data_IF_225136479603
#
_entry.id   IF_225136479603
#
_cell.length_a   1.000
_cell.length_b   1.000
_cell.length_c   1.000
_cell.angle_alpha   90.00
_cell.angle_beta   90.00
_cell.angle_gamma   90.00
#
_symmetry.space_group_name_H-M   'P 1'
#
loop_
_entity.id
_entity.type
_entity.pdbx_description
1 polymer ?
#
# COMPACT_ATOMS: atom_id res chain seq x y z
N UNK A 1 11.80 -23.92 -12.89
CA UNK A 1 12.40 -22.77 -12.13
C UNK A 1 11.74 -21.68 -12.82
N UNK A 2 11.21 -20.88 -11.63
CA UNK A 2 10.43 -19.18 -12.06
C UNK A 2 11.81 -18.79 -12.08
N UNK A 3 11.97 -18.06 -13.71
CA UNK A 3 13.43 -16.74 -13.80
C UNK A 3 13.33 -15.77 -12.64
N UNK A 4 14.44 -16.02 -11.77
CA UNK A 4 14.92 -15.11 -10.83
C UNK A 4 14.80 -13.51 -11.48
N UNK A 5 13.37 -13.02 -11.20
CA UNK A 5 13.34 -11.83 -11.45
C UNK A 5 11.91 -11.44 -10.26
N UNK A 6 12.39 -12.09 -9.20
CA UNK A 6 11.34 -11.74 -7.46
C UNK A 6 11.73 -10.39 -7.46
N UNK A 7 12.69 -9.79 -7.39
CA UNK A 7 12.66 -8.56 -6.85
C UNK A 7 12.12 -7.26 -8.16
N UNK A 8 11.88 -7.80 -9.31
CA UNK A 8 11.08 -7.22 -10.34
C UNK A 8 9.39 -7.37 -9.92
N UNK A 9 9.59 -8.68 -10.00
CA UNK A 9 8.47 -9.16 -9.44
C UNK A 9 7.23 -8.20 -8.14
N UNK A 10 8.23 -8.20 -6.90
CA UNK A 10 7.61 -7.58 -6.13
C UNK A 10 7.33 -5.70 -6.44
N UNK A 11 8.80 -5.46 -7.60
CA UNK A 11 8.04 -3.78 -7.74
C UNK A 11 7.18 -3.83 -8.45
N UNK A 12 6.97 -4.68 -9.61
CA UNK A 12 5.72 -4.21 -10.37
C UNK A 12 3.94 -4.64 -9.56
N UNK A 13 4.18 -5.36 -8.59
CA UNK A 13 3.16 -5.14 -7.60
C UNK A 13 2.88 -4.09 -6.85
N UNK A 14 4.29 -3.94 -6.17
CA UNK A 14 3.79 -2.58 -5.34
C UNK A 14 3.40 -1.24 -6.70
N UNK A 15 4.16 -1.17 -7.77
CA UNK A 15 3.69 -0.08 -9.12
C UNK A 15 1.71 -0.31 -9.35
N UNK A 16 1.46 -1.41 -9.62
CA UNK A 16 0.19 -1.80 -9.81
C UNK A 16 -1.26 -1.52 -8.56
N UNK A 17 -0.40 -1.72 -7.51
CA UNK A 17 -1.21 -1.22 -6.31
C UNK A 17 -1.24 0.18 -6.36
N UNK A 18 -0.21 1.46 -6.39
CA UNK A 18 -0.24 2.67 -6.06
C UNK A 18 -0.97 2.96 -7.20
N UNK A 19 -0.92 2.72 -9.06
CA UNK A 19 -1.71 3.32 -10.01
C UNK A 19 -3.42 2.62 -9.28
N UNK A 20 -3.42 2.06 -8.87
CA UNK A 20 -4.91 1.69 -8.13
C UNK A 20 -5.42 2.44 -7.02
N UNK A 21 -4.79 2.77 -6.27
CA UNK A 21 -4.94 3.29 -5.01
C UNK A 21 -4.76 5.40 -6.12
N UNK A 22 -4.20 5.50 -6.58
CA UNK A 22 -4.16 7.07 -7.59
C UNK A 22 -5.57 7.05 -8.13
N UNK A 23 -5.67 5.90 -9.12
CA UNK A 23 -6.83 5.80 -9.68
C UNK A 23 -8.30 5.72 -8.96
N UNK A 24 -8.52 5.72 -7.70
CA UNK A 24 -9.49 5.80 -6.49
C UNK A 24 -9.61 6.65 -5.97
N UNK A 25 -8.60 7.74 -5.34
CA UNK A 25 -8.29 8.57 -4.95
C UNK A 25 -8.20 10.14 -5.83
N UNK A 26 -8.24 9.73 -7.07
CA UNK A 26 -7.92 11.13 -8.15
C UNK A 26 -6.53 11.57 -7.51
N UNK A 27 -5.50 11.15 -7.11
CA UNK A 27 -4.65 11.94 -6.32
C UNK A 27 -3.21 11.41 -7.29
N UNK A 28 -2.22 12.11 -7.65
CA UNK A 28 -1.38 11.80 -8.30
C UNK A 28 -0.36 12.91 -7.85
N UNK A 29 1.34 12.39 -7.86
CA UNK A 29 2.54 13.15 -7.29
C UNK A 29 2.92 13.57 -5.94
N UNK A 30 2.17 12.42 -5.21
CA UNK A 30 3.01 12.11 -4.02
C UNK A 30 2.93 11.07 -3.93
N UNK A 31 3.40 10.58 -2.95
CA UNK A 31 4.68 9.17 -2.26
C UNK A 31 3.27 8.46 -1.94
N UNK A 32 4.08 7.31 -2.36
CA UNK A 32 2.97 6.17 -2.35
C UNK A 32 2.61 5.84 -0.43
N UNK A 33 3.31 6.15 0.05
CA UNK A 33 3.48 6.01 1.58
C UNK A 33 2.44 7.50 2.01
N UNK A 34 2.73 8.44 1.80
CA UNK A 34 2.10 9.86 1.91
C UNK A 34 0.64 9.58 1.26
N UNK A 35 0.52 8.94 0.74
CA UNK A 35 -0.76 8.82 -0.09
C UNK A 35 -1.69 7.88 0.26
N UNK A 36 -1.51 6.79 0.73
CA UNK A 36 -2.12 5.90 1.43
C UNK A 36 -2.30 6.25 3.02
N UNK A 37 -1.32 6.88 3.70
CA UNK A 37 -1.60 7.42 5.50
C UNK A 37 -2.43 8.23 5.21
N UNK A 38 -2.65 9.49 4.42
CA UNK A 38 -3.61 10.12 4.18
C UNK A 38 -4.89 9.97 3.54
N UNK A 39 -4.80 8.82 3.00
CA UNK A 39 -6.61 8.02 2.36
C UNK A 39 -6.76 7.68 3.32
N UNK A 40 -5.73 6.88 4.39
CA UNK A 40 -6.79 5.82 5.16
C UNK A 40 -6.98 6.79 6.96
N UNK A 41 -6.71 8.37 6.56
CA UNK A 41 -6.88 8.75 8.28
C UNK A 41 -8.30 9.06 7.99
N UNK A 42 -8.04 9.21 9.71
CA UNK A 42 -9.92 8.91 10.10
C UNK A 42 -10.39 10.87 9.84
N UNK A 43 -9.68 11.54 9.57
CA UNK A 43 -9.58 13.20 9.77
C UNK A 43 -10.74 13.17 8.84
N UNK A 44 -11.50 13.87 8.57
CA UNK A 44 -12.77 14.51 7.47
C UNK A 44 -11.63 14.93 6.28
N UNK A 45 -12.99 13.77 5.43
CA UNK A 45 -12.28 14.44 3.97
C UNK A 45 -12.31 15.76 3.61
N UNK A 46 -10.90 16.44 2.67
CA UNK A 46 -11.25 17.51 2.62
C UNK A 46 -10.49 17.92 0.86
N UNK A 47 -11.07 18.99 0.39
CA UNK A 47 -10.92 18.92 -1.21
C UNK A 47 -9.77 18.49 -1.42
N UNK A 48 -10.09 17.31 -2.33
CA UNK A 48 -8.22 16.73 -3.44
C UNK A 48 -8.14 16.17 -2.44
N UNK A 49 -8.54 15.63 -1.51
CA UNK A 49 -8.07 14.76 -0.22
C UNK A 49 -9.02 13.73 0.17
N UNK A 50 -9.81 12.85 -0.51
CA UNK A 50 -10.84 11.96 -0.33
C UNK A 50 -9.97 10.69 0.93
N UNK A 51 -11.01 10.02 1.18
CA UNK A 51 -10.63 9.02 2.39
C UNK A 51 -11.19 7.59 1.89
N UNK A 52 -10.41 6.94 2.41
CA UNK A 52 -11.00 5.34 2.03
C UNK A 52 -11.19 5.17 3.28
N UNK A 53 -12.52 4.89 3.47
CA UNK A 53 -13.34 4.13 4.50
C UNK A 53 -13.04 2.64 4.71
N UNK A 54 -13.29 1.65 5.54
CA UNK A 54 -12.91 0.76 6.16
C UNK A 54 -14.05 -0.13 6.53
N UNK A 55 -14.78 0.77 7.03
CA UNK A 55 -15.93 0.75 7.82
C UNK A 55 -16.43 1.77 7.56
N UNK A 56 -18.09 2.07 8.33
CA UNK A 56 -18.80 3.18 8.40
C UNK A 56 -17.88 4.02 9.79
N UNK A 57 -17.77 5.60 9.92
CA UNK A 57 -17.54 6.32 10.95
C UNK A 57 -18.57 5.88 11.81
N UNK A 58 -18.55 5.20 13.12
CA UNK A 58 -19.33 4.68 14.29
C UNK A 58 -18.70 5.50 15.36
N UNK A 59 -17.74 6.58 15.57
CA UNK A 59 -16.88 7.30 16.51
C UNK A 59 -16.13 6.42 17.27
N UNK A 60 -16.33 4.71 16.91
CA UNK A 60 -15.52 3.98 18.27
C UNK A 60 -14.05 3.67 17.85
N UNK A 61 -13.74 3.57 18.77
CA UNK A 61 -11.96 2.91 18.55
C UNK A 61 -11.55 2.14 17.46
N UNK A 62 -12.71 0.98 17.27
CA UNK A 62 -12.76 -0.10 16.34
C UNK A 62 -12.69 0.66 15.11
N UNK A 63 -13.06 1.65 14.43
CA UNK A 63 -13.02 2.53 13.06
C UNK A 63 -11.72 3.00 13.48
N UNK A 64 -11.46 3.52 14.64
CA UNK A 64 -10.29 4.63 14.35
C UNK A 64 -9.04 3.32 14.60
N UNK A 65 -8.59 2.24 14.74
CA UNK A 65 -7.63 1.69 15.07
C UNK A 65 -7.63 0.92 14.00
N UNK A 66 -8.60 0.78 13.34
CA UNK A 66 -8.80 0.08 11.84
C UNK A 66 -7.94 1.00 10.59
N UNK A 67 -8.35 1.88 10.71
CA UNK A 67 -8.21 3.31 9.88
C UNK A 67 -6.34 3.46 10.20
N UNK A 68 -6.04 3.54 11.36
CA UNK A 68 -4.90 4.06 11.20
C UNK A 68 -4.01 2.52 11.20
N UNK A 69 -4.44 1.34 11.62
CA UNK A 69 -3.68 0.45 11.15
C UNK A 69 -3.22 -0.02 10.05
N UNK A 70 -4.22 0.40 8.85
CA UNK A 70 -4.13 0.28 7.57
C UNK A 70 -3.28 1.24 6.91
N UNK A 71 -3.62 2.58 7.33
CA UNK A 71 -2.28 3.99 7.20
C UNK A 71 -0.75 3.49 7.54
N UNK A 72 -0.46 2.91 8.53
CA UNK A 72 0.87 2.40 9.33
C UNK A 72 0.99 1.37 8.47
N UNK A 73 0.61 -0.09 8.06
CA UNK A 73 0.99 -0.79 7.29
C UNK A 73 1.18 -0.71 5.89
N UNK A 74 0.40 -0.08 5.32
CA UNK A 74 0.76 0.92 3.70
C UNK A 74 1.91 1.59 4.08
N UNK A 75 1.99 2.56 4.68
CA UNK A 75 3.12 3.16 5.12
C UNK A 75 4.31 2.34 5.27
N UNK A 76 4.58 1.49 6.25
CA UNK A 76 5.38 0.57 6.19
C UNK A 76 5.64 -0.09 5.39
N UNK A 77 5.25 -1.10 4.48
CA UNK A 77 5.60 -1.78 3.51
C UNK A 77 6.14 -1.04 2.06
N UNK A 78 5.33 0.14 2.24
CA UNK A 78 6.12 0.65 0.77
C UNK A 78 7.42 1.57 1.34
N UNK A 79 7.73 1.61 2.58
CA UNK A 79 9.26 2.51 3.28
C UNK A 79 10.02 1.67 3.13
N UNK A 80 9.56 0.06 3.80
CA UNK A 80 10.29 -0.57 3.89
C UNK A 80 10.75 -1.80 2.91
N UNK A 81 9.97 -2.42 1.89
CA UNK A 81 9.74 -2.99 0.77
C UNK A 81 10.36 -2.45 -0.71
N UNK A 82 9.48 -1.19 -0.96
CA UNK A 82 9.43 -1.10 -2.21
C UNK A 82 10.84 -0.09 -2.27
N UNK A 83 11.02 0.65 -1.20
CA UNK A 83 11.73 2.21 -1.16
C UNK A 83 13.25 1.44 -1.50
N UNK A 84 13.89 0.42 -0.45
CA UNK A 84 15.61 -0.46 -0.87
C UNK A 84 14.83 -0.94 -2.69
N UNK A 85 13.87 -1.70 -2.77
CA UNK A 85 14.10 -2.26 -4.71
C UNK A 85 14.03 -0.75 -5.32
N UNK A 86 13.64 -0.38 -4.98
CA UNK A 86 13.62 1.16 -6.62
C UNK A 86 14.81 1.89 -6.50
N UNK A 87 15.53 1.84 -4.89
CA UNK A 87 17.54 2.47 -5.02
C UNK A 87 18.20 1.51 -4.95
N UNK A 88 18.34 0.74 -4.48
CA UNK A 88 19.38 -0.09 -4.59
C UNK A 88 19.63 -1.06 -4.83
N UNK A 89 20.88 -0.81 -6.01
CA UNK A 89 21.07 -1.59 -6.78
C UNK A 89 21.47 -3.04 -5.94
N UNK A 90 20.49 -3.76 -5.50
CA UNK A 90 20.81 -5.18 -4.65
C UNK A 90 20.64 -6.49 -5.67
N UNK A 91 21.22 -7.61 -4.99
CA UNK A 91 21.38 -8.48 -4.99
C UNK A 91 20.10 -9.69 -5.21
N UNK A 92 20.09 -9.96 -6.13
CA UNK A 92 18.25 -10.33 -6.53
C UNK A 92 17.60 -11.44 -4.90
N UNK A 93 16.54 -10.88 -5.55
CA UNK A 93 15.47 -11.89 -3.98
C UNK A 93 15.96 -12.52 -4.05
N UNK A 94 15.46 -13.76 -2.66
CA UNK A 94 15.26 -15.20 -2.45
C UNK A 94 14.21 -15.39 -2.62
N UNK A 95 13.62 -16.45 -3.18
CA UNK A 95 11.95 -16.78 -3.58
C UNK A 95 11.39 -16.91 -1.98
N UNK A 96 12.04 -16.69 -1.05
CA UNK A 96 11.39 -16.79 0.37
C UNK A 96 10.55 -15.25 0.27
N UNK A 97 12.19 -14.71 1.10
CA UNK A 97 11.60 -13.13 0.93
C UNK A 97 10.67 -12.44 0.13
N UNK A 98 10.89 -12.73 -1.57
CA UNK A 98 9.99 -12.59 -2.44
C UNK A 98 8.67 -12.95 -2.11
N UNK A 99 8.54 -13.83 -1.95
CA UNK A 99 6.82 -14.53 -1.72
C UNK A 99 6.64 -13.35 -0.15
N UNK A 100 7.19 -13.26 0.90
CA UNK A 100 6.64 -12.88 2.22
C UNK A 100 6.83 -10.87 1.43
N UNK A 101 6.89 -10.11 0.67
CA UNK A 101 6.77 -9.15 0.38
C UNK A 101 5.60 -8.94 -0.29
N UNK A 102 5.53 -9.97 -1.55
CA UNK A 102 4.30 -10.23 -2.11
C UNK A 102 2.89 -10.57 -0.99
N UNK A 103 3.22 -11.26 -0.28
CA UNK A 103 2.17 -11.82 0.67
C UNK A 103 1.72 -9.96 1.35
N UNK A 104 2.74 -9.15 2.27
CA UNK A 104 2.53 -7.93 2.38
C UNK A 104 1.38 -7.30 1.44
N UNK A 105 2.20 -7.20 0.05
CA UNK A 105 1.25 -6.67 -1.40
C UNK A 105 -0.14 -7.13 -1.06
N UNK A 106 -0.50 -8.39 -1.16
CA UNK A 106 -1.46 -9.22 -1.36
C UNK A 106 -2.30 -8.52 -0.48
N UNK A 107 -1.78 -8.57 1.12
CA UNK A 107 -3.03 -7.91 2.01
C UNK A 107 -3.24 -6.27 1.47
N UNK A 108 -2.26 -5.59 1.25
CA UNK A 108 -3.25 -4.16 0.83
C UNK A 108 -4.13 -4.67 -0.26
N UNK A 109 -3.83 -4.90 -1.26
CA UNK A 109 -4.50 -4.90 -2.30
C UNK A 109 -5.98 -5.82 -2.24
N UNK A 110 -6.06 -7.08 -1.64
CA UNK A 110 -7.27 -7.69 -1.22
C UNK A 110 -8.33 -6.72 -0.39
N UNK A 111 -7.78 -6.25 1.07
CA UNK A 111 -8.35 -5.56 1.78
C UNK A 111 -8.63 -4.39 1.49
N UNK A 112 -7.90 -3.44 0.59
CA UNK A 112 -8.33 -1.99 0.13
C UNK A 112 -7.78 -1.49 -1.03
N UNK A 113 -8.14 -1.93 -2.02
CA UNK A 113 -7.50 -1.69 -3.08
C UNK A 113 -8.44 -2.56 -4.39
N UNK A 114 -9.16 -3.42 -4.03
CA UNK A 114 -9.50 -4.31 -5.25
C UNK A 114 -11.13 -3.97 -4.86
N UNK A 115 -12.32 -3.55 -5.76
CA UNK A 115 -13.70 -3.25 -5.21
C UNK A 115 -13.82 -4.87 -4.47
N UNK A 116 -15.12 -5.04 -3.88
CA UNK A 116 -15.67 -6.11 -3.30
C UNK A 116 -16.27 -5.98 -3.95
#
# INVERSE_FOLDING_TARGET
>A
MPSGHFRESVGAAARAINVQAQAKLGRRGVSEAKLLSNAFSTNSPTAGHPRLRLSPDDGGDTFKNRHDGAGNFARGVYSAIRSPIAHEEGDELEESEALEQLAAFSILARRWMLPR
#
